data_IF_823251382215
#
_entry.id   IF_823251382215
#
_cell.length_a   1.000
_cell.length_b   1.000
_cell.length_c   1.000
_cell.angle_alpha   90.00
_cell.angle_beta   90.00
_cell.angle_gamma   90.00
#
_symmetry.space_group_name_H-M   'P 1'
#
loop_
_entity.id
_entity.type
_entity.pdbx_description
1 polymer ?
#
# COMPACT_ATOMS: atom_id res chain seq x y z
N UNK A 1 -3.84 -12.49 15.62
CA UNK A 1 -3.48 -11.36 15.45
C UNK A 1 -4.77 -10.25 14.44
N UNK A 2 -4.44 -10.56 13.22
CA UNK A 2 -5.39 -10.00 12.28
C UNK A 2 -6.96 -10.76 12.38
N UNK A 3 -6.45 -12.10 12.23
CA UNK A 3 -8.61 -12.66 12.47
C UNK A 3 -9.06 -12.51 14.08
N UNK A 4 -9.01 -11.58 14.76
CA UNK A 4 -9.14 -11.55 16.42
C UNK A 4 -9.49 -9.59 16.17
N UNK A 5 -8.88 -9.20 15.17
CA UNK A 5 -9.38 -7.20 15.23
C UNK A 5 -10.79 -7.36 14.31
N UNK A 6 -10.87 -8.36 13.58
CA UNK A 6 -11.89 -8.07 11.97
C UNK A 6 -10.94 -6.87 11.47
N UNK A 7 -11.84 -6.59 9.99
CA UNK A 7 -11.69 -5.60 9.23
C UNK A 7 -11.57 -3.95 9.61
N UNK A 8 -12.38 -3.78 10.81
CA UNK A 8 -12.37 -3.00 11.53
C UNK A 8 -11.55 -2.32 11.88
N UNK A 9 -10.99 -3.21 12.94
CA UNK A 9 -9.87 -2.57 13.28
C UNK A 9 -8.28 -2.38 12.77
N UNK A 10 -8.46 -3.29 11.64
CA UNK A 10 -7.43 -3.39 10.98
C UNK A 10 -7.24 -2.05 10.16
N UNK A 11 -8.13 -2.07 9.42
CA UNK A 11 -8.42 -0.45 8.65
C UNK A 11 -8.24 0.59 8.85
N UNK A 12 -8.64 1.11 10.61
CA UNK A 12 -8.14 2.00 11.52
C UNK A 12 -6.90 2.13 11.69
N UNK A 13 -6.06 0.47 11.89
CA UNK A 13 -4.97 0.80 12.11
C UNK A 13 -4.09 1.20 10.82
N UNK A 14 -4.68 1.13 10.26
CA UNK A 14 -3.46 1.14 8.43
C UNK A 14 -3.69 2.66 8.31
N UNK A 15 -5.20 3.09 8.75
CA UNK A 15 -5.19 4.75 8.44
C UNK A 15 -4.42 5.42 9.32
N UNK A 16 -4.56 5.16 10.53
CA UNK A 16 -3.18 5.69 11.72
C UNK A 16 -1.70 5.90 11.40
N UNK A 17 -1.32 4.60 10.93
CA UNK A 17 0.10 4.88 10.35
C UNK A 17 0.24 5.57 9.41
N UNK A 18 -0.68 5.39 8.13
CA UNK A 18 -0.55 6.30 7.26
C UNK A 18 -0.71 8.05 7.57
N UNK A 19 -1.37 8.50 8.22
CA UNK A 19 -1.68 9.54 8.71
C UNK A 19 -0.54 10.27 9.80
N UNK A 20 0.12 9.30 10.80
CA UNK A 20 1.52 9.48 11.21
C UNK A 20 2.49 9.50 10.11
N UNK A 21 2.99 8.64 8.93
CA UNK A 21 3.78 8.71 8.11
C UNK A 21 3.59 9.57 6.69
N UNK A 22 2.87 10.46 6.80
CA UNK A 22 2.55 11.44 5.83
C UNK A 22 3.45 12.75 5.68
N UNK A 23 3.07 13.03 6.95
CA UNK A 23 4.48 14.48 7.00
C UNK A 23 5.41 14.02 7.41
N UNK A 24 6.15 13.02 7.17
CA UNK A 24 7.64 12.14 6.89
C UNK A 24 7.86 12.26 5.97
N UNK A 25 7.33 11.41 5.01
CA UNK A 25 7.62 11.28 3.78
C UNK A 25 6.98 11.98 2.51
N UNK A 26 6.15 12.70 2.74
CA UNK A 26 5.76 13.83 1.98
C UNK A 26 5.08 12.88 0.00
N UNK A 27 4.39 11.93 0.11
CA UNK A 27 4.25 11.42 -1.45
C UNK A 27 3.82 11.77 -1.86
N UNK A 28 3.74 11.99 -3.47
CA UNK A 28 2.28 12.30 -3.93
C UNK A 28 1.32 11.12 -4.24
N UNK A 29 1.65 9.57 -4.06
CA UNK A 29 0.87 8.85 -4.12
C UNK A 29 1.31 8.07 -3.44
N UNK A 30 0.83 6.73 -2.99
CA UNK A 30 1.07 5.89 -1.83
C UNK A 30 0.35 4.50 -2.21
N UNK A 31 0.96 3.68 -2.66
CA UNK A 31 0.29 2.02 -3.47
C UNK A 31 0.41 1.01 -2.11
N UNK A 32 -1.06 0.57 -2.04
CA UNK A 32 -0.73 -0.28 -0.80
C UNK A 32 -1.03 -1.84 -1.41
N UNK A 33 -0.21 -2.56 -1.42
CA UNK A 33 -0.33 -4.12 -2.17
C UNK A 33 -0.86 -5.52 -0.92
N UNK A 34 -0.23 -6.22 -1.21
CA UNK A 34 -0.08 -7.39 -0.35
C UNK A 34 -1.77 -8.24 -0.32
N UNK A 35 -1.65 -9.55 -0.26
CA UNK A 35 -2.93 -10.16 0.00
C UNK A 35 -3.87 -9.25 1.44
N UNK A 36 -3.85 -8.70 2.17
CA UNK A 36 -4.57 -8.13 3.44
C UNK A 36 -5.07 -6.79 2.66
N UNK A 37 -4.45 -6.17 1.82
CA UNK A 37 -4.99 -4.83 1.54
C UNK A 37 -6.44 -4.91 0.82
N UNK A 38 -7.01 -5.78 0.45
CA UNK A 38 -8.19 -5.88 -0.37
C UNK A 38 -9.52 -5.99 0.69
N UNK A 39 -8.78 -6.15 2.19
CA UNK A 39 -9.67 -6.30 3.32
C UNK A 39 -9.90 -4.65 3.80
N UNK A 40 -9.26 -3.46 3.18
CA UNK A 40 -9.39 -2.51 3.83
C UNK A 40 -11.24 -2.09 3.54
N UNK A 41 -11.96 -1.97 4.29
CA UNK A 41 -13.10 -1.30 4.33
C UNK A 41 -13.05 -0.16 3.51
N UNK A 42 -13.93 0.17 2.41
CA UNK A 42 -13.80 1.42 1.28
C UNK A 42 -14.46 2.70 2.05
N UNK A 43 -15.13 2.71 3.47
CA UNK A 43 -15.30 3.70 4.21
C UNK A 43 -14.11 4.41 5.14
N UNK A 44 -12.79 3.84 5.22
CA UNK A 44 -11.96 3.70 5.89
C UNK A 44 -10.72 4.17 4.50
N UNK A 45 -10.77 3.82 3.77
CA UNK A 45 -9.88 3.97 2.36
C UNK A 45 -9.80 5.58 1.73
N UNK A 46 -11.67 5.90 2.03
CA UNK A 46 -12.11 7.13 1.31
C UNK A 46 -11.26 7.93 2.46
N UNK A 47 -11.42 7.80 3.44
CA UNK A 47 -10.46 8.58 4.72
C UNK A 47 -9.19 8.93 4.48
N UNK A 48 -8.32 7.90 3.96
CA UNK A 48 -6.91 8.16 3.89
C UNK A 48 -6.64 8.94 2.63
N UNK A 49 -7.56 9.11 1.70
CA UNK A 49 -7.48 10.26 0.17
C UNK A 49 -6.93 9.65 -0.34
N UNK A 50 -7.50 10.51 -1.83
CA UNK A 50 -7.66 9.67 -3.36
C UNK A 50 -6.14 9.60 -3.36
N UNK A 51 -4.72 9.79 -2.86
CA UNK A 51 -3.60 9.70 -3.31
C UNK A 51 -3.08 8.39 -2.47
N UNK A 52 -4.07 7.36 -1.63
CA UNK A 52 -3.81 5.71 -1.20
C UNK A 52 -4.57 5.42 -2.18
N UNK A 53 -4.05 4.23 -2.88
CA UNK A 53 -4.48 3.45 -3.81
C UNK A 53 -4.11 2.33 -3.16
N UNK A 54 -4.78 0.99 -3.30
CA UNK A 54 -4.89 -0.35 -3.09
C UNK A 54 -4.42 -0.91 -4.79
N UNK A 55 -3.82 -1.66 -4.61
CA UNK A 55 -3.02 -2.61 -5.51
C UNK A 55 -3.18 -4.18 -5.21
N UNK A 56 -3.35 -4.88 -6.40
CA UNK A 56 -3.28 -6.10 -6.44
C UNK A 56 -2.05 -6.74 -6.13
N UNK A 57 -1.92 -8.09 -5.53
CA UNK A 57 -1.18 -8.47 -5.10
C UNK A 57 0.20 -9.02 -6.60
N UNK A 58 -0.68 -9.13 -7.54
CA UNK A 58 -0.06 -9.49 -8.83
C UNK A 58 0.79 -8.00 -9.19
N UNK A 59 0.75 -7.15 -8.95
CA UNK A 59 1.20 -5.93 -9.09
C UNK A 59 2.81 -5.98 -8.76
N UNK A 60 2.97 -6.97 -7.54
CA UNK A 60 4.52 -6.55 -6.73
C UNK A 60 5.06 -7.76 -7.42
N UNK A 61 4.40 -9.33 -7.79
CA UNK A 61 5.07 -10.03 -9.13
C UNK A 61 5.71 -9.15 -10.29
N UNK A 62 4.32 -8.18 -11.12
CA UNK A 62 5.30 -7.93 -11.99
C UNK A 62 6.19 -6.73 -11.73
N UNK A 63 6.44 -6.18 -11.02
CA UNK A 63 7.14 -5.14 -10.57
C UNK A 63 8.51 -5.91 -10.27
N UNK A 64 8.76 -7.23 -9.95
CA UNK A 64 9.37 -8.04 -9.32
C UNK A 64 10.32 -8.62 -10.76
N UNK A 65 9.36 -9.04 -11.46
CA UNK A 65 9.85 -9.33 -12.97
C UNK A 65 10.55 -8.32 -13.95
N UNK A 66 10.06 -7.04 -13.65
CA UNK A 66 10.57 -5.89 -14.28
C UNK A 66 11.75 -5.59 -13.42
N UNK A 67 11.97 -5.88 -12.32
CA UNK A 67 13.41 -5.53 -11.30
C UNK A 67 14.51 -6.34 -11.98
N UNK A 68 14.47 -7.17 -12.69
CA UNK A 68 15.14 -7.84 -13.47
C UNK A 68 15.77 -7.54 -14.47
N UNK A 69 14.61 -6.57 -15.25
CA UNK A 69 15.03 -6.10 -16.80
C UNK A 69 15.97 -4.74 -16.46
N UNK A 70 16.16 -4.59 -14.91
CA UNK A 70 16.01 -2.57 -15.15
C UNK A 70 17.41 -3.23 -15.18
N UNK A 71 18.31 -3.48 -15.83
CA UNK A 71 20.30 -4.19 -15.48
C UNK A 71 20.81 -2.81 -16.94
N UNK A 72 19.84 -1.96 -17.52
CA UNK A 72 20.53 -0.85 -18.36
C UNK A 72 20.95 0.62 -17.99
N UNK A 73 21.28 0.28 -16.50
CA UNK A 73 21.50 1.77 -15.52
C UNK A 73 23.00 2.03 -15.17
N UNK A 74 23.38 0.91 -15.37
CA UNK A 74 24.86 1.15 -15.02
C UNK A 74 26.25 0.18 -15.95
N UNK A 75 25.54 0.65 -17.56
CA UNK A 75 26.95 0.25 -18.59
C UNK A 75 27.11 1.95 -18.61
N UNK A 76 27.91 3.39 -18.18
CA UNK A 76 28.45 4.14 -18.89
C UNK A 76 29.73 4.89 -17.78
#
# INVERSE_FOLDING_TARGET
>A
ERKRLGNMFWSRRVRQIIDELRPVFKWDRLYIGGGNSRLIRAVDLERMGDDVVIVPNTAGVAGGVRAWSLEHYHRD
#
